data_IF_908075968032
#
_entry.id   IF_908075968032
#
_cell.length_a   1.000
_cell.length_b   1.000
_cell.length_c   1.000
_cell.angle_alpha   90.00
_cell.angle_beta   90.00
_cell.angle_gamma   90.00
#
_symmetry.space_group_name_H-M   'P 1'
#
loop_
_entity.id
_entity.type
_entity.pdbx_description
1 polymer ?
#
# COMPACT_ATOMS: atom_id res chain seq x y z
N UNK A 1 -0.46 35.29 30.02
CA UNK A 1 -0.21 35.40 28.53
C UNK A 1 1.24 34.92 28.44
N UNK A 2 1.42 33.29 28.69
CA UNK A 2 2.23 32.62 27.88
C UNK A 2 2.45 31.17 28.14
N UNK A 3 1.27 30.54 28.27
CA UNK A 3 0.58 29.36 28.98
C UNK A 3 -0.18 28.33 27.71
N UNK A 4 -0.17 28.93 26.24
CA UNK A 4 -1.33 28.54 25.21
C UNK A 4 -0.40 28.33 24.26
N UNK A 5 0.81 28.51 23.98
CA UNK A 5 1.35 28.35 22.78
C UNK A 5 2.53 27.61 22.49
N UNK A 6 1.64 26.10 23.40
CA UNK A 6 2.64 24.93 22.68
C UNK A 6 1.37 23.53 22.34
N UNK A 7 0.41 24.26 22.30
CA UNK A 7 -0.75 22.94 22.16
C UNK A 7 -0.51 23.17 20.40
N UNK A 8 -0.51 24.34 19.98
CA UNK A 8 -0.57 24.08 18.21
C UNK A 8 0.52 24.56 17.56
N UNK A 9 1.89 24.06 17.74
CA UNK A 9 3.14 23.75 17.09
C UNK A 9 3.48 22.50 17.00
N UNK A 10 2.62 21.41 17.08
CA UNK A 10 3.09 20.23 16.06
C UNK A 10 2.04 20.76 14.83
N UNK A 11 2.63 20.95 14.29
CA UNK A 11 2.13 21.22 12.59
C UNK A 11 2.68 19.81 12.19
N UNK A 12 1.05 19.09 11.81
CA UNK A 12 1.23 17.79 11.41
C UNK A 12 2.21 17.22 10.41
N UNK A 13 3.20 16.35 10.62
CA UNK A 13 3.95 15.79 10.18
C UNK A 13 3.20 15.59 8.96
N UNK A 14 3.51 15.68 7.81
CA UNK A 14 2.75 15.21 6.64
C UNK A 14 2.94 14.10 6.10
N UNK A 15 2.92 13.18 7.36
CA UNK A 15 2.76 11.56 6.57
C UNK A 15 1.72 10.92 6.89
N UNK A 16 0.37 11.13 5.48
CA UNK A 16 -0.36 10.52 5.40
C UNK A 16 -0.21 9.53 4.43
N UNK A 17 0.09 8.08 4.79
CA UNK A 17 0.25 7.16 3.48
C UNK A 17 -1.12 7.14 2.97
N UNK A 18 -0.98 7.01 1.24
CA UNK A 18 -1.69 6.63 0.94
C UNK A 18 -1.96 5.28 -0.14
N UNK A 19 -2.92 5.19 0.01
CA UNK A 19 -3.65 3.59 -0.35
C UNK A 19 -2.61 2.94 -1.66
N UNK A 20 -2.78 2.29 -1.66
CA UNK A 20 -1.65 1.00 -2.32
C UNK A 20 -2.64 0.35 -3.57
N UNK A 21 -2.08 0.78 -4.95
CA UNK A 21 -3.13 0.21 -5.80
C UNK A 21 -3.66 -0.88 -5.95
N UNK A 22 -2.68 -2.17 -5.50
CA UNK A 22 -2.40 -2.99 -5.37
C UNK A 22 -3.51 -3.60 -4.44
N UNK A 23 -3.28 -3.59 -2.85
CA UNK A 23 -4.01 -3.98 -1.80
C UNK A 23 -5.03 -3.28 -1.28
N UNK A 24 -4.59 -1.56 -1.55
CA UNK A 24 -6.01 -0.98 -0.92
C UNK A 24 -5.53 -0.48 0.35
N UNK A 25 -4.56 -1.04 1.10
CA UNK A 25 -4.14 -0.92 2.49
C UNK A 25 -3.72 0.82 2.13
N UNK A 26 -3.75 1.90 2.82
CA UNK A 26 -3.28 3.02 3.71
C UNK A 26 -1.21 2.82 3.87
N UNK A 27 -0.55 2.55 3.03
CA UNK A 27 0.69 1.33 3.56
C UNK A 27 1.73 2.20 2.69
N UNK A 28 1.73 2.99 1.38
CA UNK A 28 2.37 3.92 0.71
C UNK A 28 2.79 5.46 1.15
N UNK A 29 3.67 5.87 1.32
CA UNK A 29 4.20 7.15 1.51
C UNK A 29 4.29 8.29 0.51
N UNK A 30 5.24 7.76 -0.90
CA UNK A 30 5.42 8.16 -2.14
C UNK A 30 5.41 7.29 -2.55
N UNK A 31 5.56 8.27 -4.32
CA UNK A 31 5.93 7.31 -5.08
C UNK A 31 7.15 6.49 -5.37
N UNK A 32 6.99 5.28 -6.11
CA UNK A 32 8.45 4.43 -5.71
C UNK A 32 8.22 3.76 -4.71
N UNK A 33 7.64 3.85 -3.59
CA UNK A 33 7.67 3.06 -2.20
C UNK A 33 6.63 1.02 -2.67
N UNK A 34 8.00 0.15 -1.87
CA UNK A 34 7.24 -1.22 -1.95
C UNK A 34 6.18 -0.89 -0.88
N UNK A 35 4.67 -1.34 -1.01
CA UNK A 35 3.88 -2.25 0.05
C UNK A 35 4.49 -3.29 0.47
N UNK A 36 4.79 -2.89 1.99
CA UNK A 36 5.17 -3.95 2.87
C UNK A 36 4.03 -5.19 3.04
N UNK A 37 2.89 -4.81 2.44
CA UNK A 37 1.74 -5.92 2.44
C UNK A 37 1.76 -6.91 1.08
N UNK A 38 1.64 -6.23 -0.32
CA UNK A 38 1.60 -6.73 -1.77
C UNK A 38 2.92 -6.69 -1.91
N UNK A 39 3.69 -6.11 -1.48
CA UNK A 39 5.36 -6.16 -2.15
C UNK A 39 5.04 -5.24 -3.24
N UNK A 40 4.14 -5.02 -4.19
CA UNK A 40 4.34 -3.83 -5.38
C UNK A 40 4.83 -2.56 -4.87
N UNK A 41 5.53 -2.39 -6.03
CA UNK A 41 6.15 -0.56 -5.73
C UNK A 41 5.17 0.04 -6.14
N UNK A 42 4.49 0.73 -6.00
CA UNK A 42 3.62 2.06 -6.37
C UNK A 42 4.64 2.86 -8.04
N UNK A 43 4.31 2.76 -8.43
CA UNK A 43 4.55 2.85 -9.71
C UNK A 43 3.14 3.86 -10.63
N UNK A 44 3.38 5.36 -11.07
CA UNK A 44 2.05 6.10 -11.35
C UNK A 44 1.52 5.80 -12.94
N UNK A 45 3.41 5.35 -13.70
CA UNK A 45 3.11 5.01 -15.17
C UNK A 45 2.44 3.26 -15.01
N UNK A 46 2.90 2.16 -13.85
CA UNK A 46 2.23 1.04 -14.02
C UNK A 46 0.89 1.18 -13.74
N UNK A 47 1.09 2.09 -13.22
CA UNK A 47 -0.99 2.52 -12.14
C UNK A 47 -1.96 2.80 -13.95
N UNK A 48 -1.57 3.43 -14.77
CA UNK A 48 -1.78 3.89 -16.27
C UNK A 48 -2.18 2.56 -16.91
N UNK A 49 -1.57 1.52 -16.96
CA UNK A 49 -1.26 0.47 -17.90
C UNK A 49 -1.04 -0.85 -17.42
N UNK A 50 -2.38 -1.06 -16.41
CA UNK A 50 -2.41 -2.10 -15.37
C UNK A 50 -2.16 -3.32 -15.96
N UNK A 51 -2.20 -3.78 -16.84
CA UNK A 51 -2.30 -4.94 -17.67
C UNK A 51 -0.67 -5.53 -18.20
N UNK A 52 0.37 -3.90 -17.86
CA UNK A 52 1.31 -3.96 -18.38
C UNK A 52 2.60 -4.86 -17.46
N UNK A 53 3.52 -5.31 -17.66
CA UNK A 53 4.70 -4.74 -16.77
C UNK A 53 5.99 -3.83 -17.03
N UNK A 54 5.49 -2.69 -16.04
CA UNK A 54 5.75 -1.28 -16.17
C UNK A 54 7.36 -1.41 -14.75
N UNK A 55 8.22 -0.85 -14.93
CA UNK A 55 9.57 -0.17 -14.28
C UNK A 55 9.88 -1.42 -13.04
N UNK A 56 10.22 -1.16 -12.05
CA UNK A 56 10.80 -2.59 -11.47
C UNK A 56 9.84 -3.92 -10.54
N UNK A 57 8.85 -3.86 -11.26
CA UNK A 57 7.47 -4.37 -10.85
C UNK A 57 7.58 -6.26 -11.80
N UNK A 58 7.63 -7.07 -11.15
CA UNK A 58 7.44 -8.26 -11.89
C UNK A 58 6.10 -8.54 -11.96
N UNK A 59 5.20 -7.93 -11.54
CA UNK A 59 3.88 -8.30 -11.88
C UNK A 59 3.15 -7.01 -12.34
N UNK A 60 2.17 -7.21 -13.24
CA UNK A 60 1.63 -5.67 -13.56
C UNK A 60 0.53 -5.68 -12.74
N UNK A 61 -0.18 -4.25 -12.99
CA UNK A 61 -0.92 -3.92 -11.34
C UNK A 61 -1.51 -5.07 -11.07
N UNK A 62 -2.72 -5.85 -12.17
CA UNK A 62 -3.76 -6.62 -11.94
C UNK A 62 -3.23 -8.19 -11.99
N UNK A 63 -2.35 -8.46 -12.16
CA UNK A 63 -1.83 -9.67 -11.73
C UNK A 63 -1.39 -9.97 -10.37
N UNK A 64 -0.77 -8.71 -9.44
CA UNK A 64 -0.33 -8.20 -8.38
C UNK A 64 -1.81 -8.11 -7.78
N UNK A 65 -2.79 -7.57 -7.98
CA UNK A 65 -4.02 -7.86 -7.59
C UNK A 65 -4.78 -8.96 -7.31
N UNK A 66 -4.48 -9.51 -8.21
CA UNK A 66 -5.14 -11.10 -7.96
C UNK A 66 -4.49 -12.07 -7.15
N UNK A 67 -3.09 -11.71 -7.10
CA UNK A 67 -2.11 -12.54 -6.66
C UNK A 67 -2.21 -12.40 -4.80
N UNK A 68 -2.32 -11.03 -4.82
CA UNK A 68 -2.89 -10.58 -3.34
C UNK A 68 -4.26 -11.07 -2.71
N UNK A 69 -5.45 -10.88 -4.14
CA UNK A 69 -6.27 -11.58 -3.41
C UNK A 69 -6.42 -13.36 -3.36
N UNK A 70 -5.29 -14.15 -3.78
CA UNK A 70 -5.40 -15.53 -3.57
C UNK A 70 -4.62 -15.38 -2.48
N UNK A 71 -4.22 -14.78 -2.12
CA UNK A 71 -2.79 -15.35 -1.07
C UNK A 71 -3.48 -14.89 0.40
N UNK A 72 -4.59 -13.82 0.69
CA UNK A 72 -5.70 -13.47 1.50
C UNK A 72 -6.74 -14.38 1.82
N UNK A 73 -7.40 -15.03 0.50
CA UNK A 73 -8.03 -16.17 0.54
C UNK A 73 -7.62 -17.50 1.00
N UNK A 74 -6.17 -17.62 0.63
CA UNK A 74 -5.66 -18.71 1.36
C UNK A 74 -5.49 -19.06 2.56
N UNK A 75 -4.80 -18.07 3.36
CA UNK A 75 -4.42 -17.16 4.76
C UNK A 75 -5.76 -17.45 5.46
N UNK A 76 -6.91 -16.99 5.27
CA UNK A 76 -8.39 -17.19 5.34
C UNK A 76 -8.59 -18.92 6.15
N UNK A 77 -8.40 -19.20 4.57
CA UNK A 77 -8.31 -20.93 4.91
C UNK A 77 -8.03 -21.38 5.94
N UNK A 78 -6.60 -21.29 5.88
CA UNK A 78 -5.54 -22.03 6.68
C UNK A 78 -5.68 -21.38 8.31
N UNK A 79 -6.23 -20.25 8.41
CA UNK A 79 -7.25 -19.90 9.98
C UNK A 79 -8.26 -20.84 10.49
N UNK A 80 -9.44 -21.59 9.51
CA UNK A 80 -10.23 -22.31 9.91
C UNK A 80 -9.56 -23.82 10.47
N UNK A 81 -8.85 -24.08 9.35
CA UNK A 81 -8.26 -25.43 9.82
C UNK A 81 -7.18 -25.68 10.97
N UNK A 82 -6.65 -24.84 11.72
CA UNK A 82 -6.51 -24.15 13.12
C UNK A 82 -7.60 -24.95 13.96
N UNK A 83 -8.68 -24.91 13.83
CA UNK A 83 -9.88 -24.48 14.95
C UNK A 83 -9.93 -26.08 15.11
#
# INVERSE_FOLDING_TARGET
MALIISIVNNKWQNNENIPCPCCGYLTVKEKYDICPLCFWEMDPVAEKYPNEIIGANQLSLQQAREDFQKRQRAAMQNLDESQ
#
